data_IF_886101445574
#
_entry.id   IF_886101445574
#
_cell.length_a   1.000
_cell.length_b   1.000
_cell.length_c   1.000
_cell.angle_alpha   90.00
_cell.angle_beta   90.00
_cell.angle_gamma   90.00
#
_symmetry.space_group_name_H-M   'P 1'
#
loop_
_entity.id
_entity.type
_entity.pdbx_description
1 polymer ?
#
# COMPACT_ATOMS: atom_id res chain seq x y z
N UNK A 1 8.43 -8.86 -5.94
CA UNK A 1 9.66 -8.65 -5.60
C UNK A 1 8.90 -7.24 -4.62
N UNK A 2 9.14 -7.28 -3.36
CA UNK A 2 8.87 -6.70 -2.43
C UNK A 2 8.57 -4.68 -2.44
N UNK A 3 8.88 -4.20 -3.56
CA UNK A 3 9.10 -2.89 -3.98
C UNK A 3 7.26 -1.99 -4.06
N UNK A 4 7.06 -1.00 -3.26
CA UNK A 4 6.35 -0.68 -3.98
C UNK A 4 5.99 0.86 -4.59
N UNK A 5 7.70 1.42 -4.53
CA UNK A 5 7.97 2.68 -5.00
C UNK A 5 9.41 2.30 -5.65
N UNK A 6 9.40 3.22 -6.50
CA UNK A 6 10.55 3.02 -7.30
C UNK A 6 10.88 4.34 -7.88
N UNK A 7 12.38 4.29 -7.80
CA UNK A 7 12.62 5.91 -7.42
C UNK A 7 13.67 5.76 -9.00
N UNK A 8 13.86 6.87 -9.76
CA UNK A 8 14.49 6.64 -10.60
C UNK A 8 15.23 7.71 -10.83
N UNK A 9 16.68 7.69 -11.50
CA UNK A 9 17.48 8.96 -11.12
C UNK A 9 18.01 9.25 -12.83
N UNK A 10 17.56 10.17 -13.12
CA UNK A 10 18.06 10.38 -14.91
C UNK A 10 18.74 12.05 -15.12
N UNK A 11 19.55 12.22 -15.44
CA UNK A 11 19.97 13.80 -15.98
C UNK A 11 19.53 14.74 -14.41
N UNK A 12 20.43 14.02 -13.47
CA UNK A 12 20.23 14.59 -12.63
C UNK A 12 19.05 15.04 -11.82
N UNK A 13 18.26 14.27 -11.81
CA UNK A 13 16.36 14.77 -11.37
C UNK A 13 15.84 13.14 -11.08
N UNK A 14 15.26 13.00 -9.67
CA UNK A 14 15.03 12.01 -9.47
C UNK A 14 13.19 11.90 -9.36
N UNK A 15 12.98 10.95 -10.12
CA UNK A 15 11.46 11.18 -10.41
C UNK A 15 10.88 9.39 -9.51
N UNK A 16 10.06 9.63 -8.62
CA UNK A 16 9.36 8.56 -7.63
C UNK A 16 7.84 7.93 -8.67
N UNK A 17 8.35 6.68 -8.91
CA UNK A 17 6.96 6.14 -9.30
C UNK A 17 6.64 4.66 -8.24
N UNK A 18 4.89 5.31 -8.18
CA UNK A 18 4.30 4.36 -7.43
C UNK A 18 4.21 2.91 -8.09
N UNK A 19 5.07 2.13 -7.52
CA UNK A 19 4.70 0.72 -8.20
C UNK A 19 6.10 -0.27 -7.84
N UNK A 20 6.55 -1.59 -8.39
CA UNK A 20 6.92 -2.06 -8.28
C UNK A 20 8.11 -2.06 -9.57
N UNK A 21 9.46 -2.34 -9.18
CA UNK A 21 10.86 -2.57 -10.19
C UNK A 21 10.22 -3.03 -11.64
N UNK A 22 9.40 -3.94 -11.57
CA UNK A 22 8.91 -4.53 -12.76
C UNK A 22 7.94 -4.02 -13.67
N UNK A 23 7.10 -3.20 -13.12
CA UNK A 23 6.34 -2.26 -13.55
C UNK A 23 6.84 -1.07 -14.51
N UNK A 24 8.05 -0.59 -13.57
CA UNK A 24 8.33 0.66 -14.07
C UNK A 24 9.35 0.16 -15.27
N UNK A 25 10.07 -1.28 -15.35
CA UNK A 25 10.94 -2.09 -16.32
C UNK A 25 10.07 -1.85 -17.52
N UNK A 26 8.72 -2.65 -17.21
CA UNK A 26 7.80 -3.01 -18.47
C UNK A 26 7.33 -1.65 -19.32
N UNK A 27 6.98 -0.19 -18.58
CA UNK A 27 6.83 0.71 -18.69
C UNK A 27 7.75 1.40 -19.36
N UNK A 28 8.86 1.45 -18.95
CA UNK A 28 10.10 1.90 -19.57
C UNK A 28 10.58 1.12 -21.33
N UNK A 29 10.32 -0.13 -21.37
CA UNK A 29 10.14 -1.23 -22.37
C UNK A 29 9.10 -0.42 -23.56
N UNK A 30 8.02 0.12 -22.69
CA UNK A 30 7.24 0.26 -23.66
C UNK A 30 7.12 1.93 -24.32
N UNK A 31 7.68 2.78 -23.46
CA UNK A 31 8.71 3.98 -23.78
C UNK A 31 9.59 4.20 -24.69
N UNK A 32 10.17 2.97 -24.84
CA UNK A 32 11.67 3.06 -25.93
C UNK A 32 11.13 2.14 -26.83
N UNK A 33 10.14 1.06 -27.09
CA UNK A 33 9.67 0.54 -28.02
C UNK A 33 8.47 1.86 -28.64
N UNK A 34 7.79 2.51 -28.32
CA UNK A 34 7.37 3.89 -28.75
C UNK A 34 8.10 4.66 -29.34
N UNK A 35 9.38 5.09 -28.89
CA UNK A 35 9.78 6.03 -29.00
C UNK A 35 11.26 5.46 -30.52
N UNK A 36 11.11 4.08 -30.48
CA UNK A 36 11.56 3.30 -31.84
C UNK A 36 10.59 3.04 -32.99
N UNK A 37 9.58 3.74 -33.30
CA UNK A 37 9.17 3.40 -34.46
C UNK A 37 10.27 3.92 -35.26
N UNK A 38 9.42 2.83 -36.81
CA UNK A 38 9.91 2.30 -37.51
C UNK A 38 10.66 3.62 -38.50
N UNK A 39 11.39 3.80 -39.15
CA UNK A 39 12.17 4.89 -39.74
C UNK A 39 10.82 4.60 -41.21
N UNK A 40 10.48 6.14 -41.23
CA UNK A 40 9.64 6.67 -42.58
C UNK A 40 10.54 7.41 -43.24
N UNK A 41 10.18 6.53 -44.99
CA UNK A 41 10.57 6.83 -46.32
C UNK A 41 12.10 6.20 -46.39
N UNK A 42 12.16 5.66 -47.49
CA UNK A 42 10.98 5.47 -48.66
C UNK A 42 11.52 4.26 -50.13
N UNK A 43 11.04 3.60 -50.59
CA UNK A 43 11.56 3.03 -52.11
C UNK A 43 9.93 1.93 -52.63
N UNK A 44 9.44 2.29 -53.49
CA UNK A 44 9.12 1.61 -54.55
C UNK A 44 8.61 0.04 -54.20
N UNK A 45 7.99 -0.43 -54.90
CA UNK A 45 7.61 -1.88 -55.26
C UNK A 45 6.22 -2.53 -55.24
N UNK A 46 5.37 -3.02 -56.25
CA UNK A 46 3.90 -3.55 -56.52
C UNK A 46 3.83 -5.01 -55.75
N UNK A 47 2.73 -5.24 -55.89
CA UNK A 47 2.01 -6.15 -54.66
C UNK A 47 1.76 -7.53 -55.44
N UNK A 48 2.03 -8.55 -54.01
CA UNK A 48 1.30 -9.72 -54.08
C UNK A 48 1.23 -10.27 -53.11
N UNK A 49 -0.16 -10.63 -53.24
CA UNK A 49 -0.98 -11.49 -52.32
C UNK A 49 -0.07 -12.77 -51.24
N UNK A 50 -0.37 -12.79 -50.41
CA UNK A 50 -0.95 -14.14 -49.52
C UNK A 50 -1.39 -14.08 -48.24
N UNK A 51 -2.43 -14.30 -47.93
CA UNK A 51 -3.38 -14.42 -46.59
C UNK A 51 -2.33 -15.16 -45.84
N UNK A 52 -2.23 -14.79 -44.74
CA UNK A 52 -1.60 -15.61 -43.52
C UNK A 52 -2.27 -14.67 -41.98
N UNK A 53 -3.57 -15.05 -41.66
CA UNK A 53 -3.38 -14.51 -40.42
C UNK A 53 -2.90 -14.69 -39.10
N UNK A 54 -1.56 -15.04 -39.22
CA UNK A 54 -1.03 -15.44 -38.14
C UNK A 54 -1.54 -14.87 -36.40
N UNK A 55 -1.22 -15.11 -35.36
CA UNK A 55 -1.60 -14.77 -34.47
C UNK A 55 -0.89 -13.56 -34.23
N UNK A 56 -1.74 -12.55 -34.05
CA UNK A 56 -0.89 -11.30 -33.82
C UNK A 56 -0.21 -11.07 -32.64
N UNK A 57 1.07 -10.96 -32.67
CA UNK A 57 1.94 -11.05 -31.25
C UNK A 57 1.99 -10.13 -30.08
N UNK A 58 1.12 -8.91 -30.56
CA UNK A 58 0.15 -7.89 -29.56
C UNK A 58 -1.27 -8.50 -28.72
N UNK A 59 -1.93 -9.44 -29.74
CA UNK A 59 -2.75 -9.55 -29.08
C UNK A 59 -2.84 -10.54 -27.78
N UNK A 60 -2.16 -11.07 -27.21
CA UNK A 60 -1.50 -11.96 -26.10
C UNK A 60 -0.88 -11.65 -25.52
N UNK A 61 -0.27 -10.22 -25.80
CA UNK A 61 0.64 -9.87 -24.89
C UNK A 61 -1.12 -8.57 -24.22
N UNK A 62 -1.60 -7.87 -25.05
CA UNK A 62 -2.82 -7.28 -24.71
C UNK A 62 -3.37 -8.10 -23.47
N UNK A 63 -4.12 -9.20 -23.94
CA UNK A 63 -4.80 -10.25 -22.98
C UNK A 63 -3.76 -10.60 -21.60
N UNK A 64 -2.85 -10.91 -21.48
CA UNK A 64 -2.29 -11.11 -20.33
C UNK A 64 -1.82 -9.87 -19.89
N UNK A 65 -2.07 -8.59 -19.83
CA UNK A 65 -1.60 -7.30 -19.56
C UNK A 65 -2.91 -7.02 -18.83
N UNK A 66 -4.34 -7.20 -19.32
CA UNK A 66 -5.41 -7.36 -18.66
C UNK A 66 -5.52 -7.94 -17.52
N UNK A 67 -5.73 -9.31 -17.64
CA UNK A 67 -5.49 -10.53 -16.93
C UNK A 67 -4.47 -9.86 -15.15
N UNK A 68 -3.28 -9.73 -15.54
CA UNK A 68 -2.49 -9.01 -14.36
C UNK A 68 -2.80 -7.99 -13.92
N UNK A 69 -3.77 -6.94 -14.65
CA UNK A 69 -4.36 -5.45 -14.19
C UNK A 69 -5.55 -5.81 -13.22
N UNK A 70 -6.39 -7.31 -13.91
CA UNK A 70 -7.48 -7.80 -12.91
C UNK A 70 -7.14 -8.38 -11.92
N UNK A 71 -5.80 -9.26 -11.81
CA UNK A 71 -5.40 -9.95 -10.20
C UNK A 71 -5.20 -8.60 -9.55
N UNK A 72 -4.30 -7.52 -10.29
CA UNK A 72 -3.94 -6.36 -9.07
C UNK A 72 -5.15 -5.65 -8.51
N UNK A 73 -6.11 -5.47 -9.38
CA UNK A 73 -7.43 -4.76 -8.68
C UNK A 73 -8.09 -5.73 -7.70
N UNK A 74 -7.94 -7.34 -7.87
CA UNK A 74 -8.63 -8.22 -7.27
C UNK A 74 -7.75 -8.18 -5.88
N UNK A 75 -6.80 -8.40 -5.42
CA UNK A 75 -5.66 -7.74 -4.47
C UNK A 75 -5.54 -7.03 -3.15
N UNK A 76 -5.39 -5.30 -4.35
CA UNK A 76 -5.96 -4.25 -3.91
C UNK A 76 -7.38 -4.26 -3.10
N UNK A 77 -8.40 -4.58 -3.64
CA UNK A 77 -9.50 -4.66 -3.24
C UNK A 77 -9.85 -5.42 -2.12
N UNK A 78 -9.26 -6.58 -1.53
CA UNK A 78 -9.03 -6.98 -0.36
C UNK A 78 -7.96 -6.57 0.43
N UNK A 79 -6.85 -5.96 -0.21
CA UNK A 79 -6.08 -5.16 1.05
C UNK A 79 -6.57 -4.20 1.64
N UNK A 80 -7.18 -2.92 1.02
CA UNK A 80 -7.33 -1.75 1.55
C UNK A 80 -7.81 -1.76 2.66
N UNK A 81 -9.57 -2.79 2.93
CA UNK A 81 -10.02 -3.03 4.00
C UNK A 81 -9.17 -2.96 5.08
N UNK A 82 -8.39 -3.66 5.25
CA UNK A 82 -7.14 -4.28 5.82
C UNK A 82 -5.97 -3.04 6.69
N UNK A 83 -5.49 -2.70 5.50
CA UNK A 83 -4.93 -1.51 5.46
C UNK A 83 -5.24 -0.53 6.36
N UNK A 84 -6.71 0.23 5.90
CA UNK A 84 -7.84 1.36 6.43
C UNK A 84 -6.98 0.57 7.93
N UNK A 85 -7.81 -0.57 8.27
CA UNK A 85 -8.01 -0.92 9.83
C UNK A 85 -6.47 -0.73 10.77
N UNK A 86 -5.85 -1.01 10.34
CA UNK A 86 -4.24 -0.77 10.30
C UNK A 86 -3.89 0.42 11.00
N UNK A 87 -4.38 1.40 9.97
CA UNK A 87 -3.78 3.15 10.14
C UNK A 87 -5.03 3.10 11.20
N UNK A 88 -6.00 3.02 11.10
CA UNK A 88 -7.13 3.34 11.99
C UNK A 88 -6.82 2.78 13.48
N UNK A 89 -6.29 1.69 13.94
CA UNK A 89 -5.97 0.99 15.06
C UNK A 89 -4.64 1.64 15.18
N UNK A 90 -3.70 2.22 14.52
CA UNK A 90 -2.84 2.76 15.27
C UNK A 90 -2.95 4.00 15.70
N UNK A 91 -3.84 4.84 15.42
CA UNK A 91 -4.29 6.34 15.40
C UNK A 91 -5.02 6.09 16.57
N UNK A 92 -5.71 5.30 16.98
CA UNK A 92 -6.64 5.45 18.11
C UNK A 92 -5.51 4.85 19.41
N UNK A 93 -4.32 3.85 19.01
CA UNK A 93 -3.40 3.44 19.87
C UNK A 93 -2.24 4.98 20.25
N UNK A 94 -2.30 5.34 19.78
CA UNK A 94 -1.18 6.79 19.58
C UNK A 94 -2.13 7.80 20.18
N UNK A 95 -3.27 7.95 20.07
CA UNK A 95 -4.48 8.77 21.29
C UNK A 95 -4.34 8.50 22.78
N UNK A 96 -4.55 6.74 22.20
CA UNK A 96 -4.80 6.54 23.58
C UNK A 96 -3.41 6.57 24.67
N UNK A 97 -2.34 5.83 24.16
CA UNK A 97 -1.16 5.70 24.70
C UNK A 97 -0.92 7.63 25.37
N UNK A 98 -1.03 8.94 24.71
CA UNK A 98 -0.59 9.72 25.01
C UNK A 98 -2.22 10.48 26.15
N UNK A 99 -3.04 9.65 26.09
CA UNK A 99 -3.97 9.81 26.94
C UNK A 99 -3.46 9.34 28.30
N UNK A 100 -3.07 7.92 28.11
CA UNK A 100 -2.25 7.47 29.30
C UNK A 100 -1.16 7.84 30.26
N UNK A 101 -0.54 8.41 29.13
CA UNK A 101 1.10 9.27 29.72
C UNK A 101 0.76 11.02 30.33
N UNK A 102 -0.68 11.08 29.83
CA UNK A 102 -1.51 12.36 30.96
C UNK A 102 -1.99 11.89 31.78
N UNK A 103 -2.63 10.70 32.51
CA UNK A 103 -3.10 10.28 33.28
C UNK A 103 -1.96 10.15 34.08
N UNK A 104 -1.14 9.12 33.54
CA UNK A 104 -0.12 8.87 34.88
C UNK A 104 1.15 9.86 35.27
N UNK A 105 1.30 11.48 34.43
CA UNK A 105 1.26 12.74 35.23
C UNK A 105 0.49 13.11 36.51
N UNK A 106 -0.89 13.05 36.09
CA UNK A 106 -2.10 13.32 36.75
C UNK A 106 -1.43 12.66 38.57
N UNK A 107 -1.25 11.15 38.30
CA UNK A 107 -1.36 10.10 39.12
C UNK A 107 -0.30 10.36 39.97
N UNK A 108 0.75 10.69 39.70
CA UNK A 108 2.09 11.80 40.10
C UNK A 108 2.31 12.51 41.30
N UNK A 109 0.99 13.26 41.03
CA UNK A 109 0.50 14.63 41.97
C UNK A 109 0.27 14.14 42.82
N UNK A 110 1.37 14.63 43.82
CA UNK A 110 0.79 14.30 45.76
C UNK A 110 -0.61 14.94 46.04
N UNK A 111 -1.26 15.88 45.53
CA UNK A 111 -2.44 16.36 45.47
C UNK A 111 -3.57 15.46 45.46
N UNK A 112 -3.72 14.72 44.18
CA UNK A 112 -4.52 13.77 44.04
C UNK A 112 -4.90 13.08 44.90
N UNK A 113 -3.90 12.78 45.80
CA UNK A 113 -4.14 12.00 47.25
C UNK A 113 -5.02 11.40 48.27
N UNK A 114 -5.04 13.17 48.63
CA UNK A 114 -5.28 13.65 49.22
C UNK A 114 -7.23 14.02 49.26
N UNK A 115 -7.45 13.43 47.43
CA UNK A 115 -9.25 13.55 46.58
C UNK A 115 -9.26 12.08 46.70
N UNK A 116 -9.80 11.57 47.28
CA UNK A 116 -9.95 10.21 47.07
C UNK A 116 -11.06 9.89 46.25
N UNK A 117 -12.29 10.61 45.70
CA UNK A 117 -12.98 10.89 45.16
C UNK A 117 -12.43 10.90 43.47
N UNK A 118 -11.41 11.94 43.41
CA UNK A 118 -10.68 12.00 41.83
C UNK A 118 -10.01 11.39 42.02
N UNK A 119 -9.14 10.50 43.00
CA UNK A 119 -8.04 9.90 42.54
C UNK A 119 -9.34 8.18 42.27
N UNK A 120 -9.76 8.05 42.79
CA UNK A 120 -11.36 7.21 41.87
C UNK A 120 -11.40 6.81 40.69
N UNK A 121 -11.98 7.96 40.60
CA UNK A 121 -12.22 8.87 38.92
C UNK A 121 -10.75 8.20 38.24
N UNK A 122 -9.83 9.01 38.21
CA UNK A 122 -8.44 9.12 37.34
C UNK A 122 -8.26 7.51 37.31
N UNK A 123 -8.24 6.92 38.25
CA UNK A 123 -7.65 5.21 38.51
C UNK A 123 -8.66 4.62 37.62
N UNK A 124 -10.08 4.97 37.32
CA UNK A 124 -11.20 4.22 36.56
C UNK A 124 -10.91 4.16 35.17
N UNK A 125 -10.75 5.70 35.01
CA UNK A 125 -10.22 6.35 33.51
C UNK A 125 -9.06 5.17 33.04
N UNK A 126 -7.94 5.51 34.20
CA UNK A 126 -6.73 5.10 33.79
C UNK A 126 -6.95 3.45 33.07
N UNK A 127 -7.12 2.88 34.49
CA UNK A 127 -7.72 1.14 34.04
C UNK A 127 -8.18 1.18 32.56
N UNK A 128 -9.84 1.53 32.00
CA UNK A 128 -10.43 2.03 31.00
C UNK A 128 -9.71 2.21 29.56
N UNK A 129 -8.52 3.14 29.99
CA UNK A 129 -7.70 3.17 28.82
C UNK A 129 -6.84 2.59 28.24
N UNK A 130 -5.86 1.25 29.82
CA UNK A 130 -5.33 0.55 29.61
C UNK A 130 -6.22 -0.69 28.55
N UNK A 131 -7.15 -1.27 29.00
CA UNK A 131 -8.25 -2.35 28.73
C UNK A 131 -8.52 -1.71 26.72
N UNK A 132 -9.20 -0.69 26.85
CA UNK A 132 -8.98 -0.08 25.18
C UNK A 132 -7.74 -0.14 24.40
N UNK A 133 -6.57 0.35 24.94
CA UNK A 133 -5.19 -0.09 24.38
C UNK A 133 -5.18 -1.59 23.86
N UNK A 134 -5.26 -2.30 24.83
CA UNK A 134 -4.89 -3.74 24.96
C UNK A 134 -6.31 -4.18 23.92
N UNK A 135 -7.09 -3.79 23.71
CA UNK A 135 -8.19 -4.29 22.40
C UNK A 135 -7.53 -3.61 20.75
N UNK A 136 -7.32 -2.11 21.08
CA UNK A 136 -6.83 -1.43 20.09
C UNK A 136 -5.46 -2.57 19.27
N UNK A 137 -4.26 -2.72 20.24
CA UNK A 137 -3.16 -3.45 19.90
C UNK A 137 -3.66 -4.81 19.13
N UNK A 138 -4.84 -6.23 19.92
CA UNK A 138 -4.95 -6.87 19.21
C UNK A 138 -5.53 -6.83 17.57
N UNK A 139 -6.21 -5.52 17.55
CA UNK A 139 -6.97 -5.58 16.84
C UNK A 139 -6.09 -5.39 15.41
N UNK A 140 -5.13 -4.07 15.84
CA UNK A 140 -4.26 -3.95 14.83
C UNK A 140 -3.26 -4.91 14.48
N UNK A 141 -2.89 -6.32 15.44
CA UNK A 141 -2.20 -7.43 15.30
C UNK A 141 -2.56 -8.53 14.21
N UNK A 142 -4.39 -8.63 14.31
CA UNK A 142 -5.18 -9.07 13.38
C UNK A 142 -5.17 -8.88 11.86
N UNK A 143 -5.03 -7.25 12.42
CA UNK A 143 -5.46 -6.31 10.86
C UNK A 143 -4.01 -6.52 10.12
N UNK A 144 -3.13 -6.30 11.01
CA UNK A 144 -1.54 -6.89 10.27
C UNK A 144 -1.54 -8.07 9.47
N UNK A 145 -1.79 -9.07 10.52
CA UNK A 145 -1.87 -10.69 10.18
C UNK A 145 -2.93 -10.95 8.46
N UNK A 146 -3.94 -10.10 8.22
CA UNK A 146 -4.47 -10.58 7.30
C UNK A 146 -4.27 -9.60 5.98
N UNK A 147 -3.20 -8.89 6.52
CA UNK A 147 -2.63 -8.06 5.23
C UNK A 147 -1.20 -9.06 4.62
N UNK A 148 -0.79 -9.53 6.10
CA UNK A 148 0.42 -10.65 5.20
C UNK A 148 -0.22 -11.75 4.96
N UNK A 149 -1.10 -12.33 5.43
CA UNK A 149 -1.85 -13.34 4.61
C UNK A 149 -2.36 -13.31 3.21
N UNK A 150 -2.78 -12.16 2.78
CA UNK A 150 -3.70 -11.90 1.55
C UNK A 150 -2.06 -11.90 0.62
N UNK A 151 -1.34 -10.73 1.11
CA UNK A 151 0.22 -10.25 0.30
C UNK A 151 0.73 -11.85 0.19
N UNK A 152 0.89 -13.11 1.19
CA UNK A 152 1.44 -14.09 0.72
C UNK A 152 0.56 -15.48 -0.12
N UNK A 153 -0.61 -15.09 -0.82
CA UNK A 153 -1.62 -15.47 -1.29
C UNK A 153 -1.52 -15.12 -2.84
N UNK A 154 -0.86 -14.24 -2.71
CA UNK A 154 -0.71 -12.97 -4.23
C UNK A 154 0.33 -13.51 -5.18
#
# INVERSE_FOLDING_TARGET
>A
SFVNKVLEVRDGRATLFEGNVDDYLDRRRQEEAESAGPPKNAGAGTPAAHGAAGPVPGADKKVQRRERALLRQKLSKQLKPWKNKVRQAEAEIEQLEARKQEMEKLMADPELYADQAKWSEVSREYNGVGRRLERHYALWEEAQEQVESIEQQA
#
